data_IF_679484459530
#
_entry.id   IF_679484459530
#
_cell.length_a   1.000
_cell.length_b   1.000
_cell.length_c   1.000
_cell.angle_alpha   90.00
_cell.angle_beta   90.00
_cell.angle_gamma   90.00
#
_symmetry.space_group_name_H-M   'P 1'
#
loop_
_entity.id
_entity.type
_entity.pdbx_description
1 polymer ?
#
# COMPACT_ATOMS: atom_id res chain seq x y z
N UNK A 1 36.71 -16.92 2.47
CA UNK A 1 35.40 -16.61 2.62
C UNK A 1 35.53 -14.91 3.50
N UNK A 2 35.39 -13.53 2.66
CA UNK A 2 35.66 -12.74 3.56
C UNK A 2 34.42 -12.46 4.47
N UNK A 3 35.41 -11.11 5.42
CA UNK A 3 34.80 -11.02 6.84
C UNK A 3 33.54 -10.46 6.64
N UNK A 4 32.95 -9.83 5.95
CA UNK A 4 31.35 -9.82 5.54
C UNK A 4 30.56 -11.03 5.23
N UNK A 5 30.88 -12.05 4.75
CA UNK A 5 30.30 -13.00 4.65
C UNK A 5 30.19 -14.52 5.92
N UNK A 6 31.23 -13.99 7.04
CA UNK A 6 31.37 -14.81 8.51
C UNK A 6 30.56 -13.94 9.18
N UNK A 7 30.43 -12.48 9.31
CA UNK A 7 29.42 -11.73 10.07
C UNK A 7 27.93 -11.92 9.29
N UNK A 8 27.99 -11.74 7.93
CA UNK A 8 26.39 -12.20 7.83
C UNK A 8 25.92 -13.25 8.35
N UNK A 9 27.08 -14.30 7.92
CA UNK A 9 26.59 -16.03 8.57
C UNK A 9 26.07 -15.86 9.97
N UNK A 10 27.07 -15.45 10.74
CA UNK A 10 26.87 -15.02 12.11
C UNK A 10 25.31 -14.43 12.97
N UNK A 11 25.18 -13.16 11.75
CA UNK A 11 23.94 -12.61 12.09
C UNK A 11 22.80 -13.61 11.90
N UNK A 12 22.83 -14.49 10.70
CA UNK A 12 21.94 -15.53 10.28
C UNK A 12 21.56 -16.82 11.27
N UNK A 13 22.52 -16.92 12.16
CA UNK A 13 23.07 -18.27 12.93
C UNK A 13 22.09 -17.36 14.07
N UNK A 14 22.67 -16.24 14.89
CA UNK A 14 22.32 -15.62 15.71
C UNK A 14 20.42 -15.48 15.86
N UNK A 15 19.97 -14.64 14.79
CA UNK A 15 18.58 -15.09 14.49
C UNK A 15 18.14 -15.87 14.49
N UNK A 16 18.38 -17.10 13.63
CA UNK A 16 18.02 -18.22 14.04
C UNK A 16 17.77 -18.42 15.59
N UNK A 17 18.67 -18.48 16.57
CA UNK A 17 19.01 -19.17 17.50
C UNK A 17 17.98 -18.47 18.69
N UNK A 18 17.87 -17.17 18.31
CA UNK A 18 16.48 -15.99 18.96
C UNK A 18 15.83 -16.57 18.53
N UNK A 19 15.19 -16.58 17.53
CA UNK A 19 13.93 -17.71 16.95
C UNK A 19 13.21 -18.31 17.70
N UNK A 20 14.49 -19.79 17.39
CA UNK A 20 14.20 -20.65 18.25
C UNK A 20 14.05 -21.04 19.74
N UNK A 21 14.72 -20.16 20.26
CA UNK A 21 14.64 -19.97 21.64
C UNK A 21 13.36 -19.10 22.15
N UNK A 22 13.53 -18.27 21.30
CA UNK A 22 11.76 -17.49 21.93
C UNK A 22 10.83 -17.77 20.91
N UNK A 23 10.95 -19.50 20.09
CA UNK A 23 9.55 -19.49 20.07
C UNK A 23 8.49 -19.95 20.36
N UNK A 24 8.12 -20.02 21.38
CA UNK A 24 6.94 -19.95 22.35
C UNK A 24 6.50 -18.60 22.34
N UNK A 25 7.25 -17.25 22.80
CA UNK A 25 6.74 -16.41 23.17
C UNK A 25 6.69 -15.52 21.71
N UNK A 26 7.09 -16.25 20.59
CA UNK A 26 6.93 -15.89 19.47
C UNK A 26 5.42 -16.28 18.91
N UNK A 27 5.43 -17.46 19.16
CA UNK A 27 3.78 -17.62 18.81
C UNK A 27 2.69 -17.25 18.96
N UNK A 28 3.06 -16.92 20.88
CA UNK A 28 2.07 -16.57 21.46
C UNK A 28 1.85 -15.31 20.79
N UNK A 29 2.83 -14.05 20.60
CA UNK A 29 3.11 -13.10 19.77
C UNK A 29 2.48 -12.96 18.90
N UNK A 30 2.45 -13.70 18.03
CA UNK A 30 1.47 -13.88 16.38
C UNK A 30 -0.01 -14.11 16.45
N UNK A 31 -0.36 -15.05 17.57
CA UNK A 31 -1.96 -15.62 17.33
C UNK A 31 -2.50 -15.37 18.95
N UNK A 32 -2.13 -13.96 19.60
CA UNK A 32 -2.79 -13.72 20.48
C UNK A 32 -3.90 -12.69 20.41
N UNK A 33 -5.02 -12.86 20.77
CA UNK A 33 -6.48 -11.99 19.98
C UNK A 33 -6.73 -10.49 21.16
N UNK A 34 -7.12 -9.66 20.25
CA UNK A 34 -6.99 -8.04 20.59
C UNK A 34 -8.25 -7.52 20.50
N UNK A 35 -7.90 -6.07 21.31
CA UNK A 35 -9.44 -5.35 21.08
C UNK A 35 -9.75 -4.71 19.42
N UNK A 36 -10.77 -5.47 18.99
CA UNK A 36 -11.24 -5.50 17.18
C UNK A 36 -11.16 -3.60 17.47
N UNK A 37 -11.01 -2.60 18.51
CA UNK A 37 -11.00 -1.31 17.98
C UNK A 37 -9.75 -0.47 17.17
N UNK A 38 -9.31 -1.21 17.86
CA UNK A 38 -7.79 -0.55 16.86
C UNK A 38 -7.32 -1.01 15.51
N UNK A 39 -7.79 -2.28 14.70
CA UNK A 39 -7.92 -2.48 13.57
C UNK A 39 -9.21 -1.77 13.18
N UNK A 40 -10.42 -1.90 13.66
CA UNK A 40 -10.92 -1.05 12.91
C UNK A 40 -11.09 0.63 13.05
N UNK A 41 -10.00 1.08 13.68
CA UNK A 41 -9.78 2.91 13.42
C UNK A 41 -8.81 2.97 12.29
N UNK A 42 -8.32 1.77 11.89
CA UNK A 42 -6.79 1.39 11.11
C UNK A 42 -7.87 1.88 9.80
N UNK A 43 -8.84 0.32 9.94
CA UNK A 43 -9.64 0.27 8.48
C UNK A 43 -10.27 1.41 8.30
N UNK A 44 -10.58 2.57 9.28
CA UNK A 44 -11.70 3.62 9.07
C UNK A 44 -10.37 5.19 8.09
N UNK A 45 -9.55 5.05 8.73
CA UNK A 45 -8.14 5.66 8.25
C UNK A 45 -7.39 5.49 7.37
N UNK A 46 -7.62 4.37 7.25
CA UNK A 46 -7.04 3.53 6.01
C UNK A 46 -7.88 3.87 4.66
N UNK A 47 -8.95 3.38 4.74
CA UNK A 47 -10.14 3.52 3.83
C UNK A 47 -10.24 5.00 3.42
N UNK A 48 -10.00 6.09 4.29
CA UNK A 48 -9.91 7.71 3.50
C UNK A 48 -8.86 7.91 3.11
N UNK A 49 -7.45 7.34 3.84
CA UNK A 49 -6.22 7.66 2.97
C UNK A 49 -6.19 7.10 1.49
N UNK A 50 -7.42 5.70 1.30
CA UNK A 50 -7.11 5.05 0.00
C UNK A 50 -7.90 6.26 -1.02
N UNK A 51 -8.92 6.49 -0.42
CA UNK A 51 -9.71 7.90 -1.05
C UNK A 51 -8.92 9.00 -2.14
N UNK A 52 -8.24 9.41 -0.50
CA UNK A 52 -7.17 10.63 -1.23
C UNK A 52 -6.29 10.11 -2.05
N UNK A 53 -5.65 9.34 -1.79
CA UNK A 53 -4.62 8.81 -2.82
C UNK A 53 -4.94 8.62 -3.76
N UNK A 54 -6.18 8.30 -4.87
CA UNK A 54 -6.56 7.63 -5.92
C UNK A 54 -7.39 9.15 -6.39
N UNK A 55 -8.17 9.87 -5.32
CA UNK A 55 -8.38 11.10 -6.03
C UNK A 55 -7.31 12.45 -6.12
N UNK A 56 -6.50 12.56 -5.41
CA UNK A 56 -4.99 13.24 -5.46
C UNK A 56 -4.71 13.00 -7.09
N UNK A 57 -4.83 12.12 -8.17
CA UNK A 57 -4.69 12.63 -9.06
C UNK A 57 -5.91 12.78 -10.11
N UNK A 58 -6.73 13.15 -9.53
CA UNK A 58 -8.02 13.70 -10.44
C UNK A 58 -7.31 14.60 -11.74
N UNK A 59 -6.74 15.55 -11.43
CA UNK A 59 -5.63 16.40 -12.46
C UNK A 59 -5.24 15.62 -13.92
N UNK A 60 -4.96 14.42 -13.69
CA UNK A 60 -3.80 13.69 -14.42
C UNK A 60 -5.33 12.64 -14.66
N UNK A 61 -6.29 12.33 -14.48
CA UNK A 61 -7.34 11.45 -14.59
C UNK A 61 -7.23 11.19 -16.12
N UNK A 62 -7.55 11.68 -16.82
CA UNK A 62 -7.51 11.85 -18.59
C UNK A 62 -6.21 11.24 -18.74
N UNK A 63 -5.14 11.78 -18.52
CA UNK A 63 -3.42 11.61 -19.14
C UNK A 63 -3.49 10.21 -18.30
N UNK A 64 -3.56 9.61 -17.68
CA UNK A 64 -2.95 8.18 -17.17
C UNK A 64 -4.29 7.36 -17.41
N UNK A 65 -5.75 7.44 -17.19
CA UNK A 65 -6.30 6.48 -17.33
C UNK A 65 -7.37 6.36 -18.75
N UNK A 66 -7.87 7.85 -18.98
CA UNK A 66 -8.93 7.52 -20.07
C UNK A 66 -8.00 6.98 -21.54
N UNK A 67 -9.03 6.32 -22.26
CA UNK A 67 -8.81 6.07 -23.43
C UNK A 67 -7.98 7.61 -24.89
N UNK A 68 -8.01 8.31 -24.59
CA UNK A 68 -6.99 9.14 -24.93
C UNK A 68 -5.82 9.78 -24.38
N UNK A 69 -5.45 9.33 -23.50
CA UNK A 69 -4.61 9.81 -22.44
C UNK A 69 -3.39 9.15 -22.93
N UNK A 70 -1.94 8.92 -22.13
CA UNK A 70 -0.79 8.86 -22.64
C UNK A 70 -0.54 6.73 -23.43
N UNK A 71 -1.64 6.55 -22.89
CA UNK A 71 -1.47 4.63 -23.06
C UNK A 71 -3.45 4.23 -23.79
N UNK A 72 -3.13 4.11 -25.01
CA UNK A 72 -4.77 3.23 -25.07
C UNK A 72 -4.35 1.98 -24.99
N UNK A 73 -5.78 1.58 -24.69
CA UNK A 73 -5.95 -0.01 -23.83
C UNK A 73 -5.03 -0.77 -24.05
N UNK A 74 -4.80 -1.06 -25.56
CA UNK A 74 -3.94 -2.01 -26.26
C UNK A 74 -2.27 -1.75 -25.91
N UNK A 75 -1.86 -0.46 -26.13
CA UNK A 75 -0.72 -0.23 -25.21
C UNK A 75 -0.53 -0.54 -24.03
N UNK A 76 -0.97 -0.22 -23.51
CA UNK A 76 -1.43 0.05 -21.64
C UNK A 76 -1.64 -1.54 -21.43
N UNK A 77 -2.45 -2.68 -22.23
CA UNK A 77 -2.08 -4.02 -22.24
C UNK A 77 -1.06 -4.73 -22.40
N UNK A 78 -0.04 -4.44 -23.57
CA UNK A 78 1.16 -5.12 -23.96
C UNK A 78 2.36 -4.64 -23.46
N UNK A 79 2.03 -3.23 -22.39
CA UNK A 79 3.07 -2.75 -21.32
C UNK A 79 2.87 -3.05 -20.24
N UNK A 80 1.89 -3.35 -19.46
CA UNK A 80 1.69 -3.88 -18.22
C UNK A 80 0.66 -4.85 -18.33
N UNK A 81 0.01 -5.91 -18.77
CA UNK A 81 -1.08 -6.76 -18.87
C UNK A 81 -0.16 -7.95 -18.59
N UNK A 82 -1.08 -8.99 -18.48
CA UNK A 82 -1.17 -10.32 -18.78
C UNK A 82 -1.18 -10.55 -20.21
N UNK A 83 -0.02 -11.80 -20.91
CA UNK A 83 0.61 -12.06 -21.99
C UNK A 83 -1.02 -13.03 -22.29
N UNK A 84 -1.41 -13.65 -21.60
CA UNK A 84 -2.49 -14.57 -21.55
C UNK A 84 -4.03 -14.24 -21.66
N UNK A 85 -4.55 -15.02 -22.59
CA UNK A 85 -6.52 -14.48 -22.27
C UNK A 85 -6.96 -15.74 -21.55
N UNK A 86 -8.51 -15.22 -20.97
CA UNK A 86 -9.26 -16.29 -20.84
C UNK A 86 -9.07 -16.54 -19.19
N UNK A 87 -10.26 -17.22 -18.24
CA UNK A 87 -10.78 -16.93 -17.39
C UNK A 87 -9.18 -17.47 -16.13
N UNK A 88 -8.71 -18.48 -16.65
CA UNK A 88 -7.64 -19.21 -15.83
C UNK A 88 -6.13 -18.17 -15.89
N UNK A 89 -6.46 -17.42 -17.50
CA UNK A 89 -5.30 -16.51 -17.29
C UNK A 89 -5.79 -14.82 -16.62
N UNK A 90 -6.95 -14.20 -16.59
CA UNK A 90 -7.75 -13.18 -15.64
C UNK A 90 -7.18 -14.19 -14.11
N UNK A 91 -7.73 -14.79 -13.37
CA UNK A 91 -7.20 -15.51 -12.00
C UNK A 91 -5.80 -15.24 -11.76
N UNK A 92 -4.70 -15.71 -13.29
CA UNK A 92 -3.51 -15.94 -12.77
C UNK A 92 -2.89 -14.50 -12.73
N UNK A 93 -3.66 -13.50 -13.55
CA UNK A 93 -3.06 -12.10 -13.33
C UNK A 93 -3.52 -11.86 -12.33
N UNK A 94 -4.85 -11.60 -11.49
CA UNK A 94 -5.20 -10.94 -10.42
C UNK A 94 -4.50 -11.73 -9.34
N UNK A 95 -3.78 -13.12 -9.43
CA UNK A 95 -3.13 -13.10 -7.87
C UNK A 95 -1.47 -12.71 -8.58
N UNK A 96 -0.98 -12.89 -9.44
CA UNK A 96 0.41 -12.34 -9.88
C UNK A 96 0.49 -10.53 -9.51
N UNK A 97 -1.06 -10.05 -9.92
CA UNK A 97 -1.01 -8.73 -9.82
C UNK A 97 -0.73 -7.83 -10.99
N UNK A 98 -1.65 -8.34 -12.41
CA UNK A 98 -1.19 -7.89 -13.68
C UNK A 98 -3.02 -7.92 -13.99
N UNK A 99 -3.80 -7.44 -13.55
CA UNK A 99 -5.51 -7.57 -13.79
C UNK A 99 -5.80 -6.54 -13.73
N UNK A 100 -6.35 -5.57 -15.10
CA UNK A 100 -7.19 -4.39 -15.00
C UNK A 100 -8.13 -4.69 -16.60
N UNK A 101 -9.44 -4.71 -15.88
CA UNK A 101 -10.24 -4.60 -16.98
C UNK A 101 -10.49 -3.69 -18.22
N UNK A 102 -9.78 -2.57 -17.55
CA UNK A 102 -9.43 -1.61 -18.78
C UNK A 102 -8.32 -1.48 -19.82
N UNK A 103 -7.20 -2.79 -19.59
CA UNK A 103 -6.87 -3.62 -21.01
C UNK A 103 -7.82 -4.03 -21.82
N UNK A 104 -8.64 -4.19 -21.69
CA UNK A 104 -9.75 -4.82 -23.08
C UNK A 104 -11.04 -3.79 -22.97
N UNK A 105 -11.29 -2.47 -22.32
CA UNK A 105 -12.31 -1.93 -22.57
C UNK A 105 -11.62 -0.72 -22.60
N UNK A 106 -11.82 0.06 -24.09
CA UNK A 106 -11.41 0.99 -24.16
C UNK A 106 -12.32 2.36 -24.33
N UNK A 107 -13.64 2.22 -23.97
CA UNK A 107 -14.20 3.54 -23.68
C UNK A 107 -14.45 4.68 -22.69
N UNK A 108 -15.34 5.43 -23.62
CA UNK A 108 -14.81 7.06 -22.43
C UNK A 108 -15.07 6.99 -21.04
N UNK A 109 -16.49 5.96 -20.87
CA UNK A 109 -16.43 5.87 -19.35
C UNK A 109 -16.11 4.53 -18.41
N UNK A 110 -14.95 3.52 -19.43
CA UNK A 110 -14.74 2.53 -19.19
C UNK A 110 -13.81 2.97 -17.43
N UNK A 111 -13.10 3.81 -17.39
CA UNK A 111 -12.43 4.48 -15.99
C UNK A 111 -13.45 5.09 -15.31
N UNK A 112 -13.87 5.58 -15.91
CA UNK A 112 -14.94 6.46 -14.72
C UNK A 112 -15.92 5.15 -14.55
N UNK A 113 -16.46 4.02 -14.85
CA UNK A 113 -17.41 3.24 -14.27
C UNK A 113 -16.09 2.47 -12.91
N UNK A 114 -14.88 2.06 -13.60
CA UNK A 114 -14.07 1.53 -12.26
C UNK A 114 -13.87 2.57 -11.16
N UNK A 115 -13.95 3.65 -11.29
CA UNK A 115 -13.43 4.70 -10.24
C UNK A 115 -15.04 5.02 -9.64
N UNK A 116 -16.12 5.05 -9.99
CA UNK A 116 -17.17 4.72 -9.26
C UNK A 116 -17.40 3.65 -8.12
N UNK A 117 -17.22 2.32 -8.90
CA UNK A 117 -17.36 0.88 -8.04
C UNK A 117 -15.83 1.12 -7.13
N UNK A 118 -14.76 1.80 -7.41
CA UNK A 118 -13.90 2.01 -6.08
C UNK A 118 -14.19 2.44 -5.24
N UNK A 119 -14.96 3.75 -5.57
CA UNK A 119 -15.29 4.94 -4.90
C UNK A 119 -16.01 4.60 -3.78
N UNK A 120 -16.93 3.66 -4.53
CA UNK A 120 -18.53 3.56 -3.24
C UNK A 120 -18.12 2.22 -2.82
N UNK A 121 -17.35 1.14 -3.33
CA UNK A 121 -16.38 0.20 -2.57
C UNK A 121 -15.72 0.37 -1.58
N UNK A 122 -15.10 1.59 -1.62
CA UNK A 122 -14.25 2.14 -0.60
C UNK A 122 -15.07 2.76 0.51
N UNK A 123 -15.99 3.23 0.38
CA UNK A 123 -17.11 4.27 1.24
C UNK A 123 -17.76 3.14 2.06
N UNK A 124 -18.02 1.98 1.25
CA UNK A 124 -18.97 0.94 1.89
C UNK A 124 -17.96 0.27 2.99
N UNK A 125 -16.36 0.60 2.56
CA UNK A 125 -15.86 -0.58 3.51
C UNK A 125 -15.48 0.14 4.67
N UNK A 126 -14.97 1.44 4.38
CA UNK A 126 -14.68 2.55 5.63
C UNK A 126 -15.18 2.49 6.50
N UNK A 127 -17.11 2.38 5.93
CA UNK A 127 -18.50 2.68 6.99
C UNK A 127 -18.98 1.19 7.54
N UNK A 128 -18.11 -0.12 6.93
CA UNK A 128 -18.15 -1.52 7.30
C UNK A 128 -19.44 -1.70 7.18
N UNK A 129 -20.30 -1.64 5.89
CA UNK A 129 -21.05 -2.62 5.18
C UNK A 129 -20.87 -3.42 4.21
N UNK A 130 -21.33 -4.24 4.48
CA UNK A 130 -20.64 -6.01 3.97
C UNK A 130 -18.98 -5.88 3.75
N UNK A 131 -18.18 -5.43 5.07
CA UNK A 131 -17.09 -5.57 4.94
C UNK A 131 -15.99 -6.18 4.02
N UNK A 132 -16.21 -7.35 4.47
CA UNK A 132 -14.99 -8.17 3.71
C UNK A 132 -15.37 -8.63 2.10
N UNK A 133 -17.11 -8.14 1.68
CA UNK A 133 -17.34 -8.06 0.02
C UNK A 133 -16.58 -6.54 -0.26
N UNK A 134 -17.25 -5.69 0.18
CA UNK A 134 -16.44 -4.19 -0.15
C UNK A 134 -15.07 -3.76 0.20
N UNK A 135 -14.24 -4.92 0.72
CA UNK A 135 -13.34 -4.81 0.93
C UNK A 135 -12.27 -5.90 -0.47
N UNK A 136 -12.93 -6.78 -0.46
CA UNK A 136 -12.56 -7.45 -1.97
C UNK A 136 -13.07 -6.48 -3.14
N UNK A 137 -14.01 -6.15 -3.19
CA UNK A 137 -14.24 -5.01 -4.42
C UNK A 137 -13.08 -3.77 -4.34
N UNK A 138 -12.69 -3.24 -3.12
CA UNK A 138 -12.18 -2.10 -3.22
C UNK A 138 -10.41 -2.62 -3.81
N UNK A 139 -10.18 -3.93 -3.42
CA UNK A 139 -9.02 -4.65 -3.33
C UNK A 139 -8.68 -4.60 -5.16
N UNK A 140 -9.38 -5.15 -5.95
CA UNK A 140 -10.04 -5.59 -7.01
C UNK A 140 -9.54 -4.23 -7.72
N UNK A 141 -10.55 -3.35 -7.84
CA UNK A 141 -10.85 -2.28 -8.52
C UNK A 141 -9.65 -1.51 -8.16
N UNK A 142 -8.98 -1.52 -7.14
CA UNK A 142 -7.91 -0.29 -6.11
C UNK A 142 -6.29 -1.28 -7.81
N UNK A 143 -6.57 -2.89 -7.62
CA UNK A 143 -5.14 -3.35 -8.81
C UNK A 143 -5.84 -2.82 -10.20
N UNK A 144 -7.13 -2.65 -10.51
CA UNK A 144 -7.39 -2.36 -12.41
C UNK A 144 -6.80 -1.07 -12.31
N UNK A 145 -7.03 0.33 -11.36
CA UNK A 145 -6.24 1.32 -11.28
C UNK A 145 -4.96 1.30 -11.90
N UNK A 146 -4.43 0.73 -10.51
CA UNK A 146 -2.83 0.66 -10.70
C UNK A 146 -2.21 0.18 -11.86
N UNK A 147 -3.48 -1.18 -12.10
CA UNK A 147 -2.54 -1.86 -13.55
C UNK A 147 -2.72 -1.42 -14.74
N UNK A 148 -3.85 -0.16 -15.21
CA UNK A 148 -4.15 0.71 -16.06
C UNK A 148 -2.57 1.48 -16.60
N UNK A 149 -1.98 1.78 -15.59
CA UNK A 149 -1.02 2.51 -15.91
C UNK A 149 0.03 2.30 -14.72
N UNK A 150 1.16 2.23 -15.14
CA UNK A 150 2.42 2.21 -13.98
C UNK A 150 2.87 2.94 -13.96
N UNK A 151 2.93 4.28 -14.74
CA UNK A 151 4.19 4.92 -14.53
C UNK A 151 3.90 6.22 -13.13
N UNK A 152 3.21 6.39 -13.17
CA UNK A 152 2.96 7.11 -11.40
C UNK A 152 3.24 6.17 -10.25
N UNK A 153 3.07 4.74 -10.34
CA UNK A 153 3.55 3.84 -9.39
C UNK A 153 4.66 4.12 -8.21
N UNK A 154 4.19 4.58 -6.99
CA UNK A 154 5.51 4.41 -6.24
C UNK A 154 5.28 3.18 -5.26
N UNK A 155 6.28 3.87 -4.47
CA UNK A 155 6.24 2.45 -3.09
C UNK A 155 5.01 2.45 -2.16
N UNK A 156 4.37 3.63 -1.74
CA UNK A 156 3.15 3.51 -1.23
C UNK A 156 2.38 3.08 -2.17
N UNK A 157 1.84 2.82 -2.82
CA UNK A 157 0.71 2.11 -3.73
C UNK A 157 1.17 0.46 -3.35
N UNK A 158 1.96 0.33 -3.10
CA UNK A 158 2.40 -0.78 -2.76
C UNK A 158 2.17 -1.74 -1.33
N UNK A 159 2.32 -0.17 -0.34
CA UNK A 159 1.81 -0.77 0.89
C UNK A 159 0.52 -0.41 1.01
N UNK A 160 -0.46 0.10 0.44
CA UNK A 160 -1.67 0.10 -0.08
C UNK A 160 -2.50 -1.14 -0.20
N UNK A 161 -1.95 -1.75 -1.25
CA UNK A 161 -2.04 -3.12 -1.60
C UNK A 161 -2.18 -3.75 -0.80
N UNK A 162 -1.01 -4.06 -0.34
CA UNK A 162 -0.67 -5.09 0.67
C UNK A 162 -1.55 -4.99 2.22
N UNK A 163 -1.34 -3.49 2.79
CA UNK A 163 -2.46 -3.67 3.46
C UNK A 163 -3.67 -3.91 3.50
N UNK A 164 -4.20 -3.40 2.59
CA UNK A 164 -5.64 -3.63 2.27
C UNK A 164 -6.05 -5.45 2.35
N UNK A 165 -4.89 -6.01 1.55
CA UNK A 165 -5.02 -7.33 1.62
C UNK A 165 -5.10 -7.57 3.01
N UNK A 166 -4.57 -7.62 4.00
CA UNK A 166 -3.96 -7.69 5.40
C UNK A 166 -5.68 -7.33 6.07
N UNK A 167 -6.28 -6.09 5.64
CA UNK A 167 -7.23 -5.99 6.18
C UNK A 167 -8.71 -6.36 5.80
N UNK A 168 -8.84 -6.78 4.55
CA UNK A 168 -9.95 -8.17 3.99
C UNK A 168 -9.65 -9.57 4.51
N UNK A 169 -8.32 -9.66 4.76
CA UNK A 169 -8.33 -11.10 5.61
C UNK A 169 -8.21 -11.25 7.37
N UNK A 170 -8.44 -9.77 7.78
CA UNK A 170 -8.48 -9.86 8.85
C UNK A 170 -10.24 -9.28 9.63
N UNK A 171 -10.26 -9.72 11.11
CA UNK A 171 -11.98 -9.38 11.38
C UNK A 171 -12.22 -7.82 11.74
N UNK A 172 -11.53 -6.72 10.81
CA UNK A 172 -11.71 -5.54 10.66
C UNK A 172 -13.38 -5.13 10.77
N UNK A 173 -13.98 -6.08 10.27
CA UNK A 173 -15.58 -5.26 10.80
C UNK A 173 -16.28 -5.50 12.08
N UNK A 174 -15.13 -5.98 13.20
CA UNK A 174 -15.96 -6.32 14.56
C UNK A 174 -16.38 -4.97 15.12
N UNK A 175 -15.94 -3.76 15.23
CA UNK A 175 -15.80 -2.73 15.59
C UNK A 175 -16.02 -1.82 14.43
N UNK A 176 -16.40 -0.47 14.87
CA UNK A 176 -16.97 0.65 14.39
C UNK A 176 -17.49 0.31 13.34
N UNK A 177 -18.28 -0.54 12.56
CA UNK A 177 -18.86 -1.41 11.60
C UNK A 177 -20.05 -1.14 11.70
N UNK A 178 -21.00 -0.90 10.64
CA UNK A 178 -22.52 -0.82 10.11
C UNK A 178 -22.99 -2.13 10.85
N UNK A 179 -22.34 -3.21 9.85
CA UNK A 179 -22.14 -4.62 10.11
C UNK A 179 -22.31 -5.15 11.40
N UNK A 180 -21.40 -4.75 11.98
CA UNK A 180 -21.45 -4.59 13.30
C UNK A 180 -22.45 -4.34 14.65
N UNK A 181 -22.93 -2.88 14.24
CA UNK A 181 -24.36 -2.50 14.84
C UNK A 181 -25.52 -3.23 14.50
N UNK A 182 -25.68 -3.23 12.86
CA UNK A 182 -26.58 -4.44 12.38
C UNK A 182 -26.53 -5.55 13.37
N UNK A 183 -25.68 -6.21 13.54
CA UNK A 183 -25.79 -8.01 14.41
C UNK A 183 -26.49 -7.60 15.67
N UNK A 184 -25.53 -6.21 16.41
CA UNK A 184 -25.96 -6.12 18.30
C UNK A 184 -27.02 -5.70 17.97
N UNK A 185 -27.78 -4.62 17.01
CA UNK A 185 -29.76 -4.30 16.93
C UNK A 185 -30.32 -5.72 16.99
N UNK A 186 -30.01 -6.38 16.14
CA UNK A 186 -30.69 -7.92 15.80
C UNK A 186 -30.50 -9.09 17.14
N UNK A 187 -30.20 -8.46 18.32
CA UNK A 187 -29.68 -9.56 19.15
C UNK A 187 -28.63 -10.58 18.93
N UNK A 188 -27.76 -10.40 17.71
CA UNK A 188 -26.99 -12.02 17.22
C UNK A 188 -25.61 -11.97 17.64
N UNK A 189 -25.53 -10.57 18.40
CA UNK A 189 -24.30 -10.29 18.69
C UNK A 189 -23.87 -9.81 19.89
N UNK A 190 -23.08 -10.42 21.48
CA UNK A 190 -22.79 -10.30 22.45
C UNK A 190 -21.65 -8.70 22.38
N UNK A 191 -20.90 -8.73 23.59
CA UNK A 191 -19.81 -7.03 23.21
C UNK A 191 -18.75 -8.16 22.52
N UNK A 192 -17.94 -6.91 22.07
CA UNK A 192 -17.20 -7.09 21.05
C UNK A 192 -15.89 -8.33 21.13
N UNK A 193 -16.21 -9.75 20.38
CA UNK A 193 -15.22 -10.46 20.32
C UNK A 193 -13.77 -9.98 20.43
N UNK A 194 -12.43 -10.54 21.16
CA UNK A 194 -11.29 -10.64 20.56
C UNK A 194 -10.88 -10.95 19.45
N UNK A 195 -10.10 -9.76 18.67
CA UNK A 195 -9.84 -10.38 16.67
C UNK A 195 -7.80 -10.87 16.87
N UNK A 196 -8.00 -11.85 16.15
CA UNK A 196 -5.93 -12.20 15.97
C UNK A 196 -5.56 -10.94 15.49
N UNK A 197 -4.46 -10.74 16.22
CA UNK A 197 -3.17 -9.66 16.55
C UNK A 197 -2.72 -9.93 15.01
N UNK A 198 -2.76 -10.83 14.40
CA UNK A 198 -1.45 -10.93 13.30
C UNK A 198 -1.33 -10.09 12.49
N UNK A 199 -2.40 -9.74 11.62
CA UNK A 199 -2.88 -8.64 10.56
C UNK A 199 -2.53 -7.04 11.16
N UNK A 200 -2.42 -6.68 12.66
CA UNK A 200 -1.85 -5.05 12.25
C UNK A 200 -0.23 -5.52 12.91
N UNK A 201 -0.31 -6.65 13.65
CA UNK A 201 1.69 -6.95 13.27
C UNK A 201 1.92 -7.16 12.23
N UNK A 202 1.53 -7.97 11.31
CA UNK A 202 2.27 -8.08 10.34
C UNK A 202 2.57 -6.55 9.52
N UNK A 203 1.62 -5.27 9.58
CA UNK A 203 1.90 -4.08 8.82
C UNK A 203 2.70 -3.07 9.41
N UNK A 204 3.01 -3.71 10.63
CA UNK A 204 4.21 -2.91 11.67
C UNK A 204 5.17 -3.38 11.42
N UNK A 205 5.59 -4.59 11.33
CA UNK A 205 6.65 -5.60 10.93
C UNK A 205 6.83 -4.91 9.76
N UNK A 206 6.32 -5.07 8.82
CA UNK A 206 6.31 -4.54 6.89
C UNK A 206 6.76 -3.03 7.25
N UNK A 207 6.29 -2.23 8.01
CA UNK A 207 6.43 -0.61 8.00
C UNK A 207 7.88 -0.83 9.20
N UNK A 208 7.96 -1.71 9.83
CA UNK A 208 9.92 -1.10 10.90
C UNK A 208 10.93 -1.50 9.60
N UNK A 209 10.56 -2.65 8.99
CA UNK A 209 11.72 -3.35 7.57
C UNK A 209 11.81 -2.65 6.79
N UNK A 210 10.69 -1.72 5.96
CA UNK A 210 10.60 -0.63 4.73
C UNK A 210 11.65 0.83 5.81
N UNK A 211 11.29 0.97 6.87
CA UNK A 211 11.84 1.85 6.93
C UNK A 211 13.33 1.95 7.38
N UNK A 212 13.51 0.60 8.44
CA UNK A 212 14.86 0.35 8.40
C UNK A 212 15.74 0.30 6.95
N UNK A 213 15.22 -0.27 6.30
CA UNK A 213 15.88 -0.56 4.52
C UNK A 213 16.25 0.56 4.17
N UNK A 214 15.45 1.66 3.99
CA UNK A 214 15.34 2.71 3.59
C UNK A 214 16.24 3.64 4.29
N UNK A 215 16.24 3.75 5.72
CA UNK A 215 17.49 4.25 6.48
C UNK A 215 18.47 3.71 6.63
N UNK A 216 18.71 2.83 6.23
CA UNK A 216 19.97 1.95 5.91
C UNK A 216 20.61 2.72 4.68
N UNK A 217 20.09 2.69 3.47
CA UNK A 217 20.17 2.83 2.03
C UNK A 217 20.54 4.35 2.00
N UNK A 218 20.13 5.00 2.91
CA UNK A 218 20.44 6.59 3.18
C UNK A 218 21.62 7.02 3.89
N UNK A 219 22.46 6.12 4.34
CA UNK A 219 23.51 5.73 5.06
C UNK A 219 25.04 6.12 3.37
N UNK A 220 24.03 6.05 2.06
CA UNK A 220 25.31 6.20 0.93
C UNK A 220 25.90 7.98 1.19
N UNK A 221 26.86 8.00 0.23
CA UNK A 221 27.67 9.47 0.31
C UNK A 221 26.88 9.97 -0.93
N UNK A 222 26.06 10.16 -1.59
CA UNK A 222 24.81 11.24 -2.44
C UNK A 222 24.10 11.37 -1.18
N UNK A 223 23.99 11.26 0.47
CA UNK A 223 22.95 11.52 0.76
C UNK A 223 23.65 12.41 2.22
N UNK A 224 24.62 11.75 2.37
CA UNK A 224 25.27 12.03 3.74
C UNK A 224 26.02 14.03 3.15
N UNK A 225 26.17 13.84 2.28
CA UNK A 225 26.69 15.21 1.35
C UNK A 225 25.54 16.04 0.76
N UNK A 226 24.33 15.79 1.07
CA UNK A 226 23.09 16.27 0.71
C UNK A 226 22.03 16.72 -0.58
N UNK A 227 23.56 16.25 -1.81
CA UNK A 227 22.75 16.06 -2.69
C UNK A 227 21.53 15.35 -3.23
N UNK A 228 21.89 13.93 -2.35
CA UNK A 228 20.34 13.09 -2.37
C UNK A 228 19.14 14.58 -1.88
N UNK A 229 19.35 14.89 -1.05
CA UNK A 229 18.33 15.95 -0.22
C UNK A 229 17.85 16.93 -1.03
N UNK A 230 19.17 17.33 -1.89
CA UNK A 230 18.72 18.72 -2.43
C UNK A 230 18.33 18.30 -3.86
N UNK A 231 18.20 16.92 -4.76
CA UNK A 231 17.39 16.82 -5.80
C UNK A 231 16.03 16.13 -5.29
N UNK A 232 15.80 15.60 -4.04
CA UNK A 232 14.30 15.35 -3.49
C UNK A 232 13.28 15.98 -3.37
N UNK A 233 14.04 17.60 -2.66
CA UNK A 233 13.25 18.26 -2.31
C UNK A 233 13.02 19.70 -3.84
N UNK A 234 13.98 19.58 -4.83
CA UNK A 234 14.32 19.89 -6.11
C UNK A 234 13.22 19.37 -6.96
N UNK A 235 12.96 18.15 -7.17
CA UNK A 235 11.85 17.30 -8.23
C UNK A 235 10.94 18.05 -7.91
N UNK A 236 10.11 18.16 -9.40
CA UNK A 236 8.79 18.44 -8.83
C UNK A 236 7.72 17.71 -8.62
N UNK A 237 8.15 16.52 -9.24
CA UNK A 237 7.20 15.16 -9.19
C UNK A 237 6.85 15.11 -7.82
N UNK A 238 7.52 15.09 -6.24
CA UNK A 238 7.94 15.43 -5.05
C UNK A 238 7.16 16.46 -4.10
N UNK A 239 7.03 17.43 -4.91
CA UNK A 239 7.46 18.98 -4.28
C UNK A 239 5.52 19.78 -4.47
N UNK A 240 4.49 19.41 -3.35
CA UNK A 240 2.97 19.96 -3.30
C UNK A 240 3.68 21.93 -3.31
N UNK A 241 4.72 22.24 -3.21
CA UNK A 241 4.30 23.89 -2.99
C UNK A 241 5.78 24.43 -4.02
N UNK A 242 5.58 24.28 -4.88
CA UNK A 242 6.96 25.16 -5.92
C UNK A 242 7.59 25.77 -4.99
N UNK A 243 8.86 25.30 -4.40
CA UNK A 243 10.24 25.84 -3.59
C UNK A 243 11.11 25.98 -4.68
N UNK A 244 11.35 25.55 -5.87
CA UNK A 244 12.37 25.67 -6.38
C UNK A 244 13.43 26.57 -6.90
N UNK A 245 12.42 27.75 -6.95
CA UNK A 245 13.07 28.93 -6.81
C UNK A 245 13.80 29.58 -5.50
N UNK A 246 13.35 28.96 -4.66
CA UNK A 246 14.19 29.37 -3.16
C UNK A 246 15.33 28.31 -3.01
N UNK A 247 15.13 27.15 -3.14
CA UNK A 247 16.53 26.37 -3.38
C UNK A 247 17.32 26.55 -4.15
N UNK A 248 16.85 26.97 -5.40
CA UNK A 248 17.99 27.50 -6.37
C UNK A 248 18.69 28.68 -5.76
N UNK A 249 18.95 28.55 -4.58
CA UNK A 249 19.58 29.80 -4.43
C UNK A 249 20.11 29.36 -2.93
N UNK A 250 19.94 28.20 -2.73
CA UNK A 250 20.94 27.03 -2.02
C UNK A 250 22.16 26.93 -2.36
N UNK A 251 23.30 26.69 -2.05
CA UNK A 251 24.14 25.85 -2.51
C UNK A 251 23.56 24.00 -2.13
N UNK A 252 24.00 23.04 -2.71
CA UNK A 252 23.48 21.56 -2.73
C UNK A 252 24.43 21.15 -1.11
N UNK A 253 25.64 21.90 -1.28
CA UNK A 253 26.34 22.02 0.40
C UNK A 253 25.63 21.58 1.25
N UNK A 254 25.21 23.25 1.06
CA UNK A 254 24.46 23.31 2.33
C UNK A 254 23.16 22.42 2.91
N UNK A 255 22.62 21.39 2.04
CA UNK A 255 22.07 20.56 2.57
C UNK A 255 22.35 19.69 3.23
N UNK A 256 23.76 19.41 2.84
CA UNK A 256 24.51 18.51 4.22
C UNK A 256 24.17 18.84 5.70
N UNK A 257 24.02 20.12 5.89
CA UNK A 257 23.47 20.43 7.52
C UNK A 257 22.28 20.12 7.76
N UNK A 258 21.73 19.65 7.21
CA UNK A 258 20.22 18.99 7.34
C UNK A 258 20.27 17.85 7.23
N UNK A 259 21.09 16.99 7.00
CA UNK A 259 21.33 15.09 7.35
C UNK A 259 22.26 15.01 8.41
N UNK A 260 22.34 13.69 8.91
CA UNK A 260 23.09 13.31 9.97
C UNK A 260 24.41 13.73 9.59
N UNK A 261 25.24 14.53 10.26
CA UNK A 261 26.98 14.31 10.46
C UNK A 261 27.19 13.39 11.62
N UNK A 262 27.94 12.33 10.84
CA UNK A 262 28.70 11.41 11.57
C UNK A 262 29.66 12.44 12.49
#
# INVERSE_FOLDING_TARGET
>A
MTIAALLGVAGVIALIVVVVLLRERWQQWWFECEDPRQIARFRVVFALLLLCNVNGLHEWFELLFEPSGMFTAAQARAAFGAADEGAVAALGALLRGNFSVLHYWDDAYAFTVVLVVFELATVLFMVGLCTRVAGLITLVAFEMILWRNRVFWEGTEVVFRVFLVYLVCSRCGEAFAVDAWLRRRRGVQGPPELVPAWPRRLMLVQLCIIMTTTGLLKHDGAWLRGDAVYYALSYEHYTRFRITGLLARIPPEAMAAVTFTA
#
